data_IF_416024239325
#
_entry.id   IF_416024239325
#
_cell.length_a   1.000
_cell.length_b   1.000
_cell.length_c   1.000
_cell.angle_alpha   90.00
_cell.angle_beta   90.00
_cell.angle_gamma   90.00
#
_symmetry.space_group_name_H-M   'P 1'
#
loop_
_entity.id
_entity.type
_entity.pdbx_description
1 polymer ?
#
# COMPACT_ATOMS: atom_id res chain seq x y z
N UNK A 1 20.53 10.31 -6.65
CA UNK A 1 19.58 9.21 -6.60
C UNK A 1 20.07 8.28 -5.77
N UNK A 2 20.24 8.20 -4.44
CA UNK A 2 20.66 7.53 -2.89
C UNK A 2 20.25 6.03 -3.49
N UNK A 3 20.55 5.08 -4.23
CA UNK A 3 20.59 3.59 -4.09
C UNK A 3 20.57 3.20 -2.34
N UNK A 4 19.15 2.85 -2.11
CA UNK A 4 19.69 2.00 -0.75
C UNK A 4 20.36 0.74 -1.12
N UNK A 5 21.70 0.76 -0.58
CA UNK A 5 22.58 -0.35 -0.85
C UNK A 5 22.38 -0.93 0.31
N UNK A 6 21.31 -2.06 -0.26
CA UNK A 6 20.92 -3.70 1.20
C UNK A 6 22.03 -3.97 1.93
N UNK A 7 22.66 -4.09 2.64
CA UNK A 7 23.68 -4.80 2.86
C UNK A 7 23.26 -6.22 2.29
N UNK A 8 24.87 -7.07 1.94
CA UNK A 8 24.62 -8.39 1.06
C UNK A 8 24.46 -9.12 2.02
N UNK A 9 23.52 -10.24 2.22
CA UNK A 9 23.37 -11.60 3.56
C UNK A 9 24.83 -12.49 3.63
N UNK A 10 25.47 -12.49 4.72
CA UNK A 10 26.94 -12.68 4.89
C UNK A 10 26.24 -14.50 4.77
N UNK A 11 25.21 -15.15 4.65
CA UNK A 11 24.75 -16.18 4.81
C UNK A 11 24.07 -16.42 3.89
N UNK A 12 23.84 -17.91 3.49
CA UNK A 12 22.76 -18.63 2.27
C UNK A 12 21.39 -17.60 3.02
N UNK A 13 20.25 -18.07 2.20
CA UNK A 13 19.52 -17.22 2.28
C UNK A 13 18.18 -18.10 2.95
N UNK A 14 18.58 -19.91 2.74
CA UNK A 14 17.97 -21.08 3.98
C UNK A 14 18.35 -20.51 5.55
N UNK A 15 19.04 -19.88 5.94
CA UNK A 15 20.05 -19.59 6.91
C UNK A 15 18.94 -18.47 7.59
N UNK A 16 18.15 -17.57 7.11
CA UNK A 16 17.36 -16.65 7.56
C UNK A 16 15.80 -17.05 7.36
N UNK A 17 15.35 -16.31 8.63
CA UNK A 17 13.88 -16.20 8.27
C UNK A 17 13.22 -14.99 8.57
N UNK A 18 11.57 -14.82 7.46
CA UNK A 18 11.53 -13.61 6.92
C UNK A 18 10.12 -13.44 7.74
N UNK A 19 9.68 -12.27 8.94
CA UNK A 19 8.31 -12.34 9.32
C UNK A 19 8.01 -11.44 8.82
N UNK A 20 6.35 -12.15 8.20
CA UNK A 20 5.25 -10.39 7.57
C UNK A 20 4.32 -10.78 8.38
N UNK A 21 3.49 -9.63 8.43
CA UNK A 21 2.38 -9.18 8.43
C UNK A 21 1.69 -8.87 7.39
N UNK A 22 0.72 -9.23 7.13
CA UNK A 22 0.10 -9.11 5.54
C UNK A 22 -1.54 -9.01 5.60
N UNK A 23 -2.19 -7.76 4.75
CA UNK A 23 -3.60 -8.02 4.68
C UNK A 23 -3.55 -7.88 3.38
N UNK A 24 -4.11 -8.66 2.77
CA UNK A 24 -4.13 -8.66 1.38
C UNK A 24 -5.42 -7.97 0.74
N UNK A 25 -5.50 -6.99 -0.41
CA UNK A 25 -6.60 -6.30 -0.78
C UNK A 25 -7.51 -7.33 -1.15
N UNK A 26 -7.53 -9.00 -1.30
CA UNK A 26 -8.65 -9.53 -1.91
C UNK A 26 -9.50 -9.71 -0.68
N UNK A 27 -8.32 -9.73 0.63
CA UNK A 27 -9.69 -10.87 1.76
C UNK A 27 -9.48 -9.87 3.03
N UNK A 28 -9.20 -8.83 2.84
CA UNK A 28 -9.16 -7.81 3.99
C UNK A 28 -9.49 -6.60 3.50
N UNK A 29 -10.22 -6.32 2.69
CA UNK A 29 -10.61 -4.91 2.11
C UNK A 29 -11.87 -5.20 1.23
N UNK A 30 -12.62 -4.47 1.44
CA UNK A 30 -13.95 -4.03 0.90
C UNK A 30 -14.17 -2.74 -0.28
N UNK A 31 -14.40 -2.46 -1.02
CA UNK A 31 -14.70 -1.26 -1.93
C UNK A 31 -15.18 -0.81 -1.34
N UNK A 32 -15.14 0.67 -1.18
CA UNK A 32 -15.27 2.04 -0.63
C UNK A 32 -15.85 3.32 -1.08
N UNK A 33 -16.65 3.92 -0.89
CA UNK A 33 -16.94 5.27 -1.24
C UNK A 33 -15.88 5.99 -0.65
N UNK A 34 -16.03 7.72 -1.56
CA UNK A 34 -14.90 8.70 -1.05
C UNK A 34 -15.05 9.23 0.25
N UNK A 35 -16.52 9.03 0.71
CA UNK A 35 -16.60 9.35 2.62
C UNK A 35 -15.92 8.54 3.15
N UNK A 36 -16.15 7.31 2.97
CA UNK A 36 -15.62 6.22 3.90
C UNK A 36 -14.26 6.20 4.16
N UNK A 37 -13.23 6.44 3.38
CA UNK A 37 -12.02 6.60 3.36
C UNK A 37 -11.14 8.04 3.32
N UNK A 38 -12.09 9.35 3.72
CA UNK A 38 -11.80 10.65 3.92
C UNK A 38 -10.84 10.64 2.65
N UNK A 39 -11.46 10.53 1.61
CA UNK A 39 -10.67 11.24 0.46
C UNK A 39 -10.44 12.53 0.29
N UNK A 40 -9.14 13.23 0.30
CA UNK A 40 -9.32 14.50 0.53
C UNK A 40 -9.88 15.37 -0.58
N UNK A 41 -10.17 14.75 -2.43
CA UNK A 41 -10.69 15.07 -3.14
C UNK A 41 -12.16 15.80 -3.11
N UNK A 42 -12.90 14.64 -2.05
CA UNK A 42 -14.44 14.63 -1.85
C UNK A 42 -14.45 15.58 -0.66
N UNK A 43 -13.60 15.61 0.41
CA UNK A 43 -13.69 16.67 1.83
C UNK A 43 -13.32 18.34 1.22
N UNK A 44 -12.25 18.44 0.51
CA UNK A 44 -11.97 19.16 0.18
C UNK A 44 -12.02 20.04 -1.09
N UNK A 45 -12.31 18.77 -2.00
CA UNK A 45 -12.58 19.34 -3.44
C UNK A 45 -10.97 19.05 -4.40
N UNK A 46 -11.05 19.45 -5.61
CA UNK A 46 -10.12 19.40 -6.25
C UNK A 46 -9.88 20.19 -7.60
N UNK A 47 -8.74 20.63 -8.46
CA UNK A 47 -8.55 21.26 -9.54
C UNK A 47 -7.87 20.29 -10.61
N UNK A 48 -8.31 20.41 -11.68
CA UNK A 48 -7.80 20.30 -13.20
C UNK A 48 -7.19 20.85 -13.99
N UNK A 49 -5.58 21.16 -14.10
CA UNK A 49 -5.11 22.26 -15.40
C UNK A 49 -5.55 21.74 -16.60
N UNK A 50 -6.06 22.18 -17.52
CA UNK A 50 -6.24 21.50 -18.39
C UNK A 50 -5.42 21.27 -19.72
N UNK A 51 -4.21 22.48 -19.68
CA UNK A 51 -3.39 22.50 -20.15
C UNK A 51 -2.25 21.67 -19.78
N UNK A 52 -1.89 20.69 -19.10
CA UNK A 52 -1.42 19.84 -18.68
C UNK A 52 -1.43 18.37 -18.55
N UNK A 53 -3.05 18.68 -19.54
CA UNK A 53 -3.64 16.93 -20.23
C UNK A 53 -3.78 16.84 -21.23
N UNK A 54 -3.43 15.89 -21.78
CA UNK A 54 -3.73 15.24 -22.51
C UNK A 54 -5.52 15.32 -23.70
N UNK A 55 -5.63 15.89 -24.67
CA UNK A 55 -6.93 15.79 -24.97
C UNK A 55 -7.85 15.00 -24.43
N UNK A 56 -7.51 13.50 -24.42
CA UNK A 56 -8.08 12.50 -24.17
C UNK A 56 -8.47 12.45 -22.79
N UNK A 57 -7.90 13.06 -21.75
CA UNK A 57 -8.24 12.97 -20.19
C UNK A 57 -9.24 14.17 -20.14
N UNK A 58 -8.45 15.26 -20.81
CA UNK A 58 -9.92 16.76 -20.92
C UNK A 58 -11.21 16.43 -21.23
N UNK A 59 -11.37 15.26 -22.48
CA UNK A 59 -12.66 14.72 -22.79
C UNK A 59 -13.01 14.02 -21.44
N UNK A 60 -12.49 13.01 -21.03
CA UNK A 60 -13.21 12.23 -19.86
C UNK A 60 -13.25 13.39 -18.55
N UNK A 61 -12.35 14.43 -18.20
CA UNK A 61 -12.38 15.23 -17.02
C UNK A 61 -13.73 15.91 -17.01
N UNK A 62 -14.49 16.34 -18.50
CA UNK A 62 -15.34 16.94 -19.01
C UNK A 62 -17.09 16.28 -18.83
N UNK A 63 -16.82 15.23 -19.57
CA UNK A 63 -17.83 13.96 -19.63
C UNK A 63 -17.96 13.23 -18.54
N UNK A 64 -17.21 13.46 -17.15
CA UNK A 64 -17.31 12.79 -15.80
C UNK A 64 -18.81 12.68 -15.46
N UNK A 65 -19.52 13.63 -15.39
CA UNK A 65 -20.96 13.68 -15.10
C UNK A 65 -20.74 14.45 -13.37
N UNK A 66 -19.36 14.53 -13.13
CA UNK A 66 -19.42 15.14 -12.16
C UNK A 66 -19.82 16.99 -12.22
N UNK A 67 -20.17 17.75 -11.56
CA UNK A 67 -19.73 19.35 -11.48
C UNK A 67 -19.07 20.14 -11.27
N UNK A 68 -18.24 20.45 -12.31
CA UNK A 68 -17.13 21.92 -12.08
C UNK A 68 -17.46 22.96 -12.47
N UNK A 69 -16.48 23.74 -12.23
CA UNK A 69 -16.66 25.27 -12.96
C UNK A 69 -15.74 25.45 -13.48
N UNK A 70 -15.44 26.27 -14.70
CA UNK A 70 -14.02 26.67 -15.51
C UNK A 70 -13.36 27.80 -14.87
N UNK A 71 -12.56 27.77 -14.05
CA UNK A 71 -11.24 28.76 -13.76
C UNK A 71 -10.44 28.91 -15.53
N UNK A 72 -10.93 30.49 -15.80
CA UNK A 72 -9.27 30.97 -16.48
C UNK A 72 -8.63 32.14 -15.60
N UNK A 73 -7.75 31.52 -15.07
CA UNK A 73 -6.29 32.08 -14.40
C UNK A 73 -5.46 33.47 -15.23
N UNK A 74 -5.17 32.71 -16.30
CA UNK A 74 -4.41 33.17 -17.51
C UNK A 74 -4.18 32.85 -18.56
N UNK A 75 -3.85 33.43 -19.98
CA UNK A 75 -3.60 32.76 -21.17
C UNK A 75 -2.81 31.43 -20.97
N UNK A 76 -3.40 30.53 -21.45
CA UNK A 76 -3.24 28.74 -21.07
C UNK A 76 -2.82 28.36 -19.59
N UNK A 77 -3.86 28.43 -18.74
CA UNK A 77 -3.63 28.72 -17.54
C UNK A 77 -5.47 28.17 -17.29
N UNK A 78 -6.08 27.03 -17.93
CA UNK A 78 -7.96 27.14 -17.18
C UNK A 78 -8.20 25.77 -16.61
N UNK A 79 -8.28 25.94 -15.71
CA UNK A 79 -8.82 24.62 -14.64
C UNK A 79 -10.22 24.27 -14.52
N UNK A 80 -10.53 23.36 -14.51
CA UNK A 80 -11.70 22.57 -13.97
C UNK A 80 -11.74 22.47 -12.27
N UNK A 81 -12.35 22.98 -11.59
CA UNK A 81 -12.45 22.84 -10.23
C UNK A 81 -13.60 22.65 -10.09
N UNK A 82 -13.81 20.94 -8.91
CA UNK A 82 -14.60 19.99 -8.94
C UNK A 82 -15.37 20.51 -7.33
N UNK A 83 -16.10 20.90 -6.94
CA UNK A 83 -16.26 21.03 -5.46
C UNK A 83 -16.17 19.78 -4.47
N UNK A 84 -16.24 20.25 -3.54
CA UNK A 84 -16.24 19.02 -2.32
C UNK A 84 -17.65 18.73 -2.18
N UNK A 85 -17.62 16.93 -1.81
CA UNK A 85 -18.98 16.26 -1.92
C UNK A 85 -19.31 15.39 -3.12
N UNK A 86 -18.16 15.45 -3.68
CA UNK A 86 -18.15 14.43 -5.40
C UNK A 86 -17.66 13.41 -5.13
N UNK A 87 -17.93 12.20 -5.71
CA UNK A 87 -17.19 11.35 -6.05
C UNK A 87 -15.66 11.51 -6.63
N UNK A 88 -14.42 11.13 -6.23
CA UNK A 88 -12.85 11.48 -7.06
C UNK A 88 -13.21 10.41 -8.34
N UNK A 89 -12.75 11.23 -9.40
CA UNK A 89 -11.99 10.41 -10.71
C UNK A 89 -11.54 8.85 -10.42
N UNK A 90 -10.56 8.61 -9.11
CA UNK A 90 -10.48 6.99 -8.32
C UNK A 90 -11.19 6.33 -7.63
N UNK A 91 -12.68 7.04 -7.42
CA UNK A 91 -13.75 6.86 -6.55
C UNK A 91 -13.70 4.84 -6.62
N UNK A 92 -13.64 4.10 -7.56
CA UNK A 92 -13.81 2.25 -7.46
C UNK A 92 -12.65 1.69 -7.07
N UNK A 93 -11.12 2.96 -7.05
CA UNK A 93 -9.83 2.40 -6.63
C UNK A 93 -10.00 2.43 -5.11
N UNK A 94 -11.16 3.19 -4.38
CA UNK A 94 -11.40 3.22 -3.10
C UNK A 94 -11.23 1.90 -2.25
N UNK A 95 -10.74 1.80 -1.01
CA UNK A 95 -10.81 0.33 -0.24
C UNK A 95 -10.91 0.65 1.40
N UNK A 96 -11.76 -0.07 2.08
CA UNK A 96 -12.00 0.50 3.27
C UNK A 96 -11.46 -1.45 4.14
N UNK A 97 -10.60 -0.95 4.85
CA UNK A 97 -10.28 -2.41 5.42
C UNK A 97 -11.28 -3.28 6.38
N UNK A 98 -11.84 -3.94 6.23
CA UNK A 98 -12.76 -4.84 7.16
C UNK A 98 -11.84 -5.60 8.39
N UNK A 99 -12.62 -5.46 9.34
CA UNK A 99 -12.07 -5.66 11.16
C UNK A 99 -11.64 -7.55 11.03
N UNK A 100 -10.96 -7.88 10.02
CA UNK A 100 -9.90 -9.07 10.29
C UNK A 100 -8.41 -8.86 10.29
N UNK A 101 -8.18 -9.81 11.50
CA UNK A 101 -6.80 -10.01 11.76
C UNK A 101 -6.25 -10.20 10.69
N UNK A 102 -4.51 -9.56 10.48
CA UNK A 102 -3.55 -9.82 9.29
C UNK A 102 -3.26 -11.35 9.28
N UNK A 103 -2.40 -11.70 8.11
CA UNK A 103 -1.77 -13.01 8.10
C UNK A 103 -0.56 -13.02 8.64
N UNK A 104 -0.43 -13.74 9.62
CA UNK A 104 0.84 -13.53 10.46
C UNK A 104 1.69 -14.89 10.05
N UNK A 105 2.78 -14.25 8.45
CA UNK A 105 3.72 -15.56 8.26
C UNK A 105 5.00 -15.08 8.30
N UNK A 106 5.03 -16.28 8.39
CA UNK A 106 7.09 -16.50 8.75
C UNK A 106 7.47 -17.96 7.48
N UNK A 107 8.68 -17.07 6.66
CA UNK A 107 9.24 -18.12 5.84
C UNK A 107 10.55 -17.82 5.66
N UNK A 108 10.89 -19.15 5.00
CA UNK A 108 12.25 -19.12 5.25
C UNK A 108 12.90 -18.44 4.32
N UNK A 109 14.51 -17.90 3.97
CA UNK A 109 14.96 -16.83 3.80
C UNK A 109 14.75 -15.39 3.55
N UNK A 110 15.74 -14.58 2.99
CA UNK A 110 15.76 -13.22 3.03
C UNK A 110 15.59 -12.45 2.33
N UNK A 111 15.38 -11.00 1.74
CA UNK A 111 15.18 -10.94 0.66
C UNK A 111 15.71 -11.04 -1.20
N UNK A 112 16.42 -12.36 -0.97
CA UNK A 112 16.65 -12.55 -1.82
C UNK A 112 15.74 -14.21 -2.76
N UNK A 113 14.51 -14.03 -1.49
CA UNK A 113 14.04 -15.26 -1.50
C UNK A 113 13.81 -16.01 -1.05
N UNK A 114 13.22 -17.37 -1.39
CA UNK A 114 13.03 -18.60 -0.43
C UNK A 114 13.62 -19.74 -1.12
N UNK A 115 15.20 -20.21 -0.95
CA UNK A 115 16.02 -21.33 -1.73
C UNK A 115 15.77 -22.68 -1.36
N UNK A 116 14.80 -22.49 0.02
CA UNK A 116 14.14 -23.83 0.49
C UNK A 116 13.45 -24.23 -0.49
N UNK A 117 12.52 -23.83 -0.75
CA UNK A 117 11.08 -24.02 -0.97
C UNK A 117 9.88 -24.20 -0.46
N UNK A 118 10.74 -24.11 0.97
CA UNK A 118 10.12 -24.44 2.21
C UNK A 118 8.44 -23.78 2.39
N UNK A 119 7.37 -24.57 2.67
CA UNK A 119 5.88 -23.50 2.68
C UNK A 119 6.35 -22.62 4.36
N UNK A 120 5.36 -21.33 3.52
CA UNK A 120 5.29 -20.39 4.08
C UNK A 120 4.17 -21.08 5.31
N UNK A 121 5.12 -20.55 6.87
CA UNK A 121 4.15 -21.13 8.18
C UNK A 121 3.04 -19.93 8.21
N UNK A 122 1.96 -20.29 8.37
CA UNK A 122 0.75 -19.11 9.05
C UNK A 122 0.60 -19.20 10.59
N UNK A 123 0.90 -18.61 11.22
CA UNK A 123 0.33 -18.73 12.02
C UNK A 123 -1.15 -18.44 12.49
N UNK A 124 -1.99 -18.70 13.46
CA UNK A 124 -3.25 -18.77 14.01
C UNK A 124 -3.58 -17.31 14.31
N UNK A 125 -2.42 -17.03 15.15
CA UNK A 125 -3.10 -15.92 16.50
C UNK A 125 -1.79 -14.65 16.42
N UNK A 126 -1.87 -13.08 17.01
CA UNK A 126 -0.66 -12.49 17.08
C UNK A 126 0.04 -13.23 18.40
N UNK A 127 0.04 -13.90 19.38
CA UNK A 127 0.94 -14.30 20.37
C UNK A 127 2.24 -15.06 19.76
N UNK A 128 1.28 -16.32 19.32
CA UNK A 128 2.04 -17.29 18.62
C UNK A 128 3.39 -17.10 17.82
N UNK A 129 3.07 -15.96 17.20
CA UNK A 129 4.04 -15.21 16.33
C UNK A 129 4.86 -14.47 17.15
N UNK A 130 4.88 -13.70 17.60
CA UNK A 130 5.57 -12.78 18.78
C UNK A 130 6.14 -13.59 19.19
N UNK A 131 5.66 -14.53 19.80
CA UNK A 131 6.47 -16.06 20.57
C UNK A 131 7.59 -16.29 19.62
N UNK A 132 7.18 -17.44 18.63
CA UNK A 132 8.10 -17.69 17.64
C UNK A 132 8.98 -16.87 16.91
N UNK A 133 8.90 -15.36 17.27
CA UNK A 133 10.11 -14.34 16.72
C UNK A 133 10.83 -14.08 18.00
N UNK A 134 10.26 -14.27 19.19
CA UNK A 134 11.23 -14.03 20.32
C UNK A 134 11.90 -15.35 20.43
N UNK A 135 11.80 -16.60 19.96
CA UNK A 135 12.53 -17.76 20.58
C UNK A 135 13.82 -17.83 19.13
N UNK A 136 13.23 -17.31 18.26
CA UNK A 136 14.18 -17.14 17.12
C UNK A 136 15.10 -15.94 17.41
N UNK A 137 15.09 -14.78 17.73
CA UNK A 137 15.85 -13.52 18.44
C UNK A 137 16.43 -14.21 19.38
N UNK A 138 16.11 -14.73 20.10
CA UNK A 138 16.87 -15.44 21.67
C UNK A 138 18.01 -16.56 20.85
N UNK A 139 17.76 -17.44 20.11
CA UNK A 139 18.09 -18.43 19.19
C UNK A 139 19.74 -17.82 18.90
N UNK A 140 19.38 -16.69 18.03
CA UNK A 140 20.66 -16.08 17.37
C UNK A 140 21.28 -15.27 18.54
N UNK A 141 20.21 -14.71 19.38
CA UNK A 141 21.57 -13.91 20.53
C UNK A 141 22.22 -15.01 21.44
N UNK A 142 22.17 -16.32 21.65
CA UNK A 142 22.81 -17.50 22.12
C UNK A 142 23.75 -17.78 20.99
N UNK A 143 23.54 -18.25 20.03
CA UNK A 143 24.63 -18.26 19.16
C UNK A 143 25.75 -17.44 18.66
N UNK A 144 25.62 -15.63 18.68
CA UNK A 144 26.30 -14.70 18.93
C UNK A 144 27.07 -15.31 20.02
N UNK A 145 26.64 -15.31 21.14
CA UNK A 145 27.32 -15.09 22.71
C UNK A 145 28.10 -16.56 22.71
N UNK A 146 27.80 -17.42 21.97
CA UNK A 146 29.05 -18.53 21.78
C UNK A 146 30.36 -18.31 20.98
N UNK A 147 30.60 -17.64 20.00
CA UNK A 147 31.61 -17.12 19.21
C UNK A 147 31.12 -17.91 18.31
#
# INVERSE_FOLDING_TARGET
MFELSRPQPLMDAGAYKTYEMRSPLSTHFRPATCAEVDCPHYLGGWRVHLEALTPDLVDAARKSGRRYREEHIAEGQTFLVFEPGQPCFKATQHRARIDRPPLYIVRDGDFRGNPRGTKARLHQNPANWVEDFAEHQQAIADEIEKG
#
